data_IF_601632127347
#
_entry.id   IF_601632127347
#
_cell.length_a   1.000
_cell.length_b   1.000
_cell.length_c   1.000
_cell.angle_alpha   90.00
_cell.angle_beta   90.00
_cell.angle_gamma   90.00
#
_symmetry.space_group_name_H-M   'P 1'
#
loop_
_entity.id
_entity.type
_entity.pdbx_description
1 polymer ?
#
# COMPACT_ATOMS: atom_id res chain seq x y z
N UNK A 1 -12.40 -5.91 -0.17
CA UNK A 1 -11.12 -6.50 -0.61
C UNK A 1 -10.65 -6.02 -2.29
N UNK A 2 -9.47 -5.70 -2.38
CA UNK A 2 -9.44 -4.83 -4.17
C UNK A 2 -9.65 -6.48 -4.81
N UNK A 3 -10.38 -6.13 -5.98
CA UNK A 3 -9.77 -7.28 -6.31
C UNK A 3 -8.63 -8.30 -7.54
N UNK A 4 -8.05 -9.02 -7.70
CA UNK A 4 -6.67 -9.68 -8.05
C UNK A 4 -6.25 -8.82 -9.26
N UNK A 5 -7.36 -7.96 -9.98
CA UNK A 5 -6.60 -7.70 -11.14
C UNK A 5 -5.93 -6.37 -10.47
N UNK A 6 -5.87 -5.51 -9.50
CA UNK A 6 -5.43 -4.60 -9.09
C UNK A 6 -4.61 -5.04 -7.27
N UNK A 7 -4.16 -6.02 -7.48
CA UNK A 7 -3.29 -6.37 -6.60
C UNK A 7 -2.10 -7.40 -7.35
N UNK A 8 -0.85 -6.90 -6.42
CA UNK A 8 0.29 -7.36 -7.78
C UNK A 8 0.93 -7.89 -6.05
N UNK A 9 1.62 -9.30 -5.98
CA UNK A 9 2.67 -9.91 -5.30
C UNK A 9 3.75 -10.52 -5.82
N UNK A 10 3.93 -10.22 -7.46
CA UNK A 10 4.79 -11.14 -7.75
C UNK A 10 6.22 -10.64 -7.55
N UNK A 11 7.25 -11.53 -6.99
CA UNK A 11 8.52 -10.67 -6.44
C UNK A 11 8.89 -9.90 -7.39
N UNK A 12 9.42 -10.51 -8.76
CA UNK A 12 9.95 -9.33 -9.90
C UNK A 12 9.57 -7.75 -9.67
N UNK A 13 8.18 -7.94 -10.33
CA UNK A 13 7.53 -6.65 -9.71
C UNK A 13 7.77 -6.19 -8.41
N UNK A 14 7.55 -6.33 -7.30
CA UNK A 14 7.84 -5.60 -6.19
C UNK A 14 9.57 -5.24 -6.23
N UNK A 15 10.17 -6.21 -6.57
CA UNK A 15 11.38 -5.83 -6.29
C UNK A 15 11.98 -4.95 -7.25
N UNK A 16 11.24 -4.33 -8.39
CA UNK A 16 11.56 -3.85 -9.60
C UNK A 16 11.19 -2.68 -9.18
N UNK A 17 9.81 -2.61 -8.17
CA UNK A 17 8.67 -1.30 -7.55
C UNK A 17 10.38 -0.46 -6.46
N UNK A 18 10.51 -1.11 -5.93
CA UNK A 18 11.63 -0.89 -4.65
C UNK A 18 12.39 -0.01 -5.11
N UNK A 19 13.70 -1.13 -6.78
CA UNK A 19 14.87 -0.52 -7.42
C UNK A 19 14.56 0.48 -7.93
N UNK A 20 13.49 0.63 -8.41
CA UNK A 20 13.22 2.22 -9.38
C UNK A 20 11.99 3.09 -9.17
N UNK A 21 11.10 2.63 -8.23
CA UNK A 21 10.29 3.54 -7.52
C UNK A 21 10.76 4.96 -6.62
N UNK A 22 9.94 5.52 -6.33
CA UNK A 22 9.75 6.87 -5.68
C UNK A 22 9.22 6.36 -3.92
N UNK A 23 9.94 7.09 -3.40
CA UNK A 23 9.14 6.51 -2.27
C UNK A 23 8.48 7.70 -1.15
N UNK A 24 7.84 7.92 -0.85
CA UNK A 24 7.16 8.62 0.11
C UNK A 24 7.09 7.92 1.61
N UNK A 25 7.59 8.86 2.78
CA UNK A 25 7.49 8.28 4.05
C UNK A 25 6.75 8.60 5.07
N UNK A 26 5.93 8.01 5.96
CA UNK A 26 5.39 8.13 7.42
C UNK A 26 5.82 7.85 8.25
N UNK A 27 5.59 7.84 9.26
CA UNK A 27 5.75 6.90 10.72
C UNK A 27 5.23 6.07 10.41
N UNK A 28 4.28 5.58 9.99
CA UNK A 28 3.22 4.69 10.60
C UNK A 28 3.43 3.48 9.04
N UNK A 29 3.12 4.42 7.75
CA UNK A 29 3.09 3.69 6.32
C UNK A 29 4.00 4.59 5.39
N UNK A 30 4.88 3.69 4.91
CA UNK A 30 5.54 4.27 3.73
C UNK A 30 4.83 3.75 2.27
N UNK A 31 4.92 4.74 1.09
CA UNK A 31 4.67 4.26 -0.20
C UNK A 31 5.79 4.45 -1.35
N UNK A 32 6.14 3.23 -1.48
CA UNK A 32 6.94 3.36 -2.76
C UNK A 32 5.90 2.60 -4.24
N UNK A 33 6.31 3.38 -4.97
CA UNK A 33 5.72 3.54 -6.53
C UNK A 33 6.68 3.98 -7.57
N UNK A 34 5.87 3.45 -8.75
CA UNK A 34 6.54 3.79 -10.18
C UNK A 34 5.82 3.77 -10.95
N UNK A 35 6.13 4.24 -12.41
CA UNK A 35 4.93 3.97 -13.20
C UNK A 35 4.86 2.78 -13.85
N UNK A 36 3.98 2.68 -14.49
CA UNK A 36 3.56 0.79 -15.37
C UNK A 36 3.30 0.99 -16.67
N UNK A 37 3.43 0.02 -17.35
CA UNK A 37 2.81 0.22 -18.98
C UNK A 37 1.42 -0.82 -18.79
N UNK A 38 0.59 -1.10 -17.95
CA UNK A 38 -0.52 -1.45 -18.01
C UNK A 38 -1.69 -1.04 -18.18
N UNK A 39 -1.44 0.37 -18.04
CA UNK A 39 -2.54 1.00 -18.25
C UNK A 39 -3.43 1.36 -17.18
N UNK A 40 -3.68 0.54 -15.52
CA UNK A 40 -4.45 0.54 -14.50
C UNK A 40 -3.20 0.76 -13.36
N UNK A 41 -3.99 1.11 -12.50
CA UNK A 41 -2.90 1.03 -10.96
C UNK A 41 -2.97 -0.50 -10.39
N UNK A 42 -1.82 -0.70 -9.76
CA UNK A 42 -1.91 -1.96 -8.63
C UNK A 42 -0.96 -1.89 -7.49
N UNK A 43 -1.68 -2.39 -6.48
CA UNK A 43 -1.35 -2.52 -5.50
C UNK A 43 -0.79 -3.47 -4.95
N UNK A 44 -0.20 -3.57 -3.61
CA UNK A 44 0.43 -4.53 -2.48
C UNK A 44 0.66 -3.71 -1.28
N UNK A 45 0.57 -4.73 -0.51
CA UNK A 45 0.74 -4.42 0.81
C UNK A 45 1.45 -4.90 1.64
N UNK A 46 2.80 -4.55 2.42
CA UNK A 46 3.91 -5.50 2.79
C UNK A 46 3.54 -5.17 4.59
N UNK A 47 3.87 -6.16 4.95
CA UNK A 47 4.00 -6.17 6.95
C UNK A 47 5.00 -7.07 6.83
N UNK A 48 6.19 -6.72 7.72
CA UNK A 48 6.74 -7.56 7.79
C UNK A 48 6.84 -8.49 9.28
N UNK A 49 7.42 -9.46 9.09
CA UNK A 49 7.44 -9.83 10.86
C UNK A 49 8.49 -9.21 12.02
N UNK A 50 9.04 -7.76 11.55
CA UNK A 50 9.21 -7.20 12.35
C UNK A 50 8.54 -6.43 13.17
N UNK A 51 7.55 -6.17 12.51
CA UNK A 51 6.59 -5.10 12.84
C UNK A 51 5.50 -6.39 13.80
N UNK A 52 5.14 -7.53 13.12
CA UNK A 52 4.20 -8.06 13.98
C UNK A 52 4.57 -9.47 13.56
N UNK A 53 5.01 -10.09 14.74
CA UNK A 53 5.59 -11.70 14.51
C UNK A 53 4.03 -12.98 14.21
N UNK A 54 2.95 -12.52 14.33
CA UNK A 54 1.99 -13.28 14.28
C UNK A 54 1.22 -13.17 12.60
N UNK A 55 1.14 -14.36 12.35
CA UNK A 55 1.08 -14.35 10.59
C UNK A 55 -0.83 -13.74 10.67
N UNK A 56 -1.46 -14.10 11.63
CA UNK A 56 -2.81 -13.73 11.77
C UNK A 56 -2.70 -12.21 11.91
N UNK A 57 -2.45 -11.94 12.99
CA UNK A 57 -2.60 -10.07 12.98
C UNK A 57 -1.56 -9.75 12.16
N UNK A 58 -0.89 -10.02 10.87
CA UNK A 58 -0.13 -9.31 10.19
C UNK A 58 -1.31 -9.58 8.51
N UNK A 59 -1.98 -10.47 8.65
CA UNK A 59 -3.39 -10.59 8.10
C UNK A 59 -4.13 -9.20 7.77
N UNK A 60 -4.43 -9.27 9.23
CA UNK A 60 -5.08 -8.58 9.96
C UNK A 60 -5.13 -7.23 9.67
N UNK A 61 -3.56 -6.84 9.50
CA UNK A 61 -3.34 -5.34 9.34
C UNK A 61 -3.49 -5.34 7.72
N UNK A 62 -2.98 -6.36 6.98
CA UNK A 62 -2.87 -6.12 5.65
C UNK A 62 -4.41 -5.91 4.60
N UNK A 63 -5.55 -6.48 5.42
CA UNK A 63 -6.77 -6.60 5.38
C UNK A 63 -7.54 -5.45 5.37
N UNK A 64 -7.51 -4.65 6.55
CA UNK A 64 -7.74 -3.12 6.67
C UNK A 64 -6.81 -1.92 5.98
N UNK A 65 -5.62 -2.26 5.49
CA UNK A 65 -5.03 -1.63 4.75
C UNK A 65 -5.66 -1.75 3.47
N UNK A 66 -5.87 -2.94 2.58
CA UNK A 66 -6.48 -3.01 1.57
C UNK A 66 -8.18 -2.35 1.61
N UNK A 67 -8.27 -2.50 2.62
CA UNK A 67 -9.70 -2.01 3.01
C UNK A 67 -9.91 -0.37 2.69
N UNK A 68 -8.89 0.46 3.43
CA UNK A 68 -8.60 1.59 3.19
C UNK A 68 -8.25 1.85 1.82
N UNK A 69 -7.50 1.27 1.22
CA UNK A 69 -7.07 1.58 -0.64
C UNK A 69 -8.17 1.70 -1.18
N UNK A 70 -9.40 0.31 -0.90
CA UNK A 70 -10.16 0.23 -1.94
C UNK A 70 -11.09 1.31 -2.01
N UNK A 71 -11.20 2.28 -0.46
CA UNK A 71 -11.75 3.09 -0.17
C UNK A 71 -11.77 4.41 -0.67
N UNK A 72 -9.94 4.51 -0.92
CA UNK A 72 -9.47 5.48 -1.90
C UNK A 72 -9.04 5.13 -3.09
N UNK A 73 -9.10 4.20 -4.02
CA UNK A 73 -8.85 3.79 -4.65
C UNK A 73 -9.17 4.46 -6.12
N UNK A 74 -10.13 5.27 -6.27
CA UNK A 74 -10.33 6.36 -7.61
C UNK A 74 -9.54 6.90 -7.89
N UNK A 75 -8.97 7.99 -5.97
CA UNK A 75 -7.89 8.70 -6.07
C UNK A 75 -6.13 8.60 -6.27
N UNK A 76 -5.96 6.88 -6.64
CA UNK A 76 -4.64 6.66 -6.90
C UNK A 76 -4.47 6.55 -8.38
N UNK A 77 -3.22 7.38 -8.69
CA UNK A 77 -2.58 7.45 -10.21
C UNK A 77 -2.52 6.18 -11.00
N UNK A 78 -3.62 6.10 -11.99
CA UNK A 78 -3.82 5.49 -13.25
C UNK A 78 -2.36 4.74 -13.40
N UNK A 79 -1.61 3.85 -13.79
CA UNK A 79 -0.54 3.20 -14.44
C UNK A 79 0.60 3.32 -14.07
N UNK A 80 0.17 3.20 -12.44
CA UNK A 80 1.03 3.30 -11.15
C UNK A 80 0.80 1.46 -10.51
N UNK A 81 2.43 1.22 -9.86
CA UNK A 81 2.44 0.48 -9.34
C UNK A 81 2.53 0.75 -7.95
N UNK A 82 1.98 0.22 -6.64
CA UNK A 82 2.25 0.94 -5.01
C UNK A 82 2.15 0.06 -4.27
N UNK A 83 3.13 0.04 -3.12
CA UNK A 83 3.60 -0.70 -2.79
C UNK A 83 3.37 -0.07 -1.46
N UNK A 84 2.35 -0.64 -0.19
CA UNK A 84 2.46 0.21 0.91
C UNK A 84 3.26 -0.67 1.74
N UNK A 85 4.04 -0.13 2.58
CA UNK A 85 5.13 -0.51 3.79
C UNK A 85 4.60 -0.14 4.88
N UNK A 86 3.94 -0.87 5.80
CA UNK A 86 4.02 -0.81 6.92
C UNK A 86 4.68 -1.09 8.14
N UNK A 87 5.11 0.06 8.91
CA UNK A 87 5.93 -0.12 9.75
C UNK A 87 5.45 -0.16 11.32
N UNK A 88 3.90 0.08 11.51
CA UNK A 88 3.31 0.25 12.92
C UNK A 88 2.40 -0.81 12.96
N UNK A 89 2.56 -1.31 14.59
CA UNK A 89 1.52 -2.46 14.96
C UNK A 89 0.09 -1.32 15.04
N UNK A 90 0.28 0.26 15.40
CA UNK A 90 -0.72 0.96 15.60
C UNK A 90 -2.12 0.55 14.17
N UNK A 91 -1.25 1.23 13.22
CA UNK A 91 -2.44 0.45 11.86
C UNK A 91 -3.87 -0.87 12.24
N UNK A 92 -3.16 -1.61 12.74
CA UNK A 92 -4.01 -3.06 13.31
C UNK A 92 -5.28 -2.04 14.22
N UNK A 93 -5.12 -1.12 15.14
CA UNK A 93 -5.78 -0.21 15.91
C UNK A 93 -6.36 0.65 15.86
N UNK A 94 -5.75 1.45 14.88
CA UNK A 94 -6.12 3.17 14.27
C UNK A 94 -7.69 2.92 13.77
N UNK A 95 -8.05 4.43 13.99
CA UNK A 95 -9.53 4.41 13.49
C UNK A 95 -8.85 4.26 11.76
N UNK A 96 -10.46 3.72 11.24
CA UNK A 96 -10.63 3.57 9.97
C UNK A 96 -10.61 4.68 9.31
N UNK A 97 -11.15 6.31 9.21
CA UNK A 97 -11.42 7.11 8.94
C UNK A 97 -10.03 7.71 8.78
N UNK A 98 -9.03 7.95 9.92
CA UNK A 98 -7.57 7.83 9.89
C UNK A 98 -6.50 7.60 8.81
N UNK A 99 -7.00 6.26 9.00
CA UNK A 99 -6.58 5.23 8.13
C UNK A 99 -6.13 5.72 6.57
N UNK A 100 -7.76 5.98 6.21
CA UNK A 100 -8.22 5.91 5.01
C UNK A 100 -7.63 7.27 4.66
N UNK A 101 -7.86 8.50 5.60
CA UNK A 101 -6.93 10.08 5.30
C UNK A 101 -5.16 9.65 5.02
N UNK A 102 -5.25 8.52 5.47
CA UNK A 102 -3.54 8.61 5.12
C UNK A 102 -3.32 8.00 3.92
N UNK A 103 -3.58 6.87 3.60
CA UNK A 103 -4.03 6.54 2.39
C UNK A 103 -4.32 7.46 1.24
N UNK A 104 -4.97 8.20 1.08
CA UNK A 104 -5.87 9.55 0.62
C UNK A 104 -4.43 10.07 0.28
N UNK A 105 -3.57 10.62 1.40
CA UNK A 105 -2.70 11.42 1.39
C UNK A 105 -1.40 11.13 0.62
N UNK A 106 -0.64 9.83 0.90
CA UNK A 106 0.19 9.27 0.14
C UNK A 106 -0.71 8.83 -1.62
N UNK A 107 -1.83 8.89 -1.76
CA UNK A 107 -1.90 8.57 -3.23
C UNK A 107 -1.73 10.06 -3.86
N UNK A 108 -2.22 11.35 -3.08
CA UNK A 108 -1.82 12.37 -3.50
C UNK A 108 -1.15 12.73 -3.67
N UNK A 109 0.00 12.74 -2.80
CA UNK A 109 2.02 13.19 -3.09
C UNK A 109 2.38 12.21 -4.33
N UNK A 110 1.60 11.15 -4.46
CA UNK A 110 2.12 10.65 -5.76
C UNK A 110 2.25 10.78 -7.35
N UNK A 111 1.31 11.98 -6.96
CA UNK A 111 1.01 12.61 -8.52
C UNK A 111 1.39 13.93 -8.41
N UNK A 112 2.91 14.36 -7.76
CA UNK A 112 3.13 15.46 -7.59
C UNK A 112 4.73 15.48 -8.33
#
# INVERSE_FOLDING_TARGET
>A
MLSKKYRFHSRGGVRFTYAHGKTIRTPKISLVYNENSRGFQRVAVVVSKKVEKSAVKRNRIRRRVYEAIRAEFEHAPKKHDFIFVVYSKDVATMDFAELCTLVNSLFSQSVI
#
